data_IF_108966057244
#
_entry.id   IF_108966057244
#
_cell.length_a   1.000
_cell.length_b   1.000
_cell.length_c   1.000
_cell.angle_alpha   90.00
_cell.angle_beta   90.00
_cell.angle_gamma   90.00
#
_symmetry.space_group_name_H-M   'P 1'
#
loop_
_entity.id
_entity.type
_entity.pdbx_description
1 polymer ?
#
# COMPACT_ATOMS: atom_id res chain seq x y z
N UNK A 1 -15.73 3.72 -18.99
CA UNK A 1 -15.15 3.55 -18.04
C UNK A 1 -15.87 4.04 -16.68
N UNK A 2 -16.12 2.69 -16.17
CA UNK A 2 -17.01 2.90 -14.73
C UNK A 2 -16.02 3.32 -14.09
N UNK A 3 -17.04 4.13 -13.09
CA UNK A 3 -16.31 4.94 -12.05
C UNK A 3 -16.27 3.89 -10.80
N UNK A 4 -15.49 3.58 -9.80
CA UNK A 4 -15.37 2.44 -8.63
C UNK A 4 -16.58 2.93 -8.04
N UNK A 5 -17.01 1.71 -7.59
CA UNK A 5 -17.98 1.76 -6.45
C UNK A 5 -18.08 2.83 -5.44
N UNK A 6 -19.40 3.29 -5.24
CA UNK A 6 -19.63 4.83 -4.31
C UNK A 6 -19.19 4.53 -2.93
N UNK A 7 -18.59 3.15 -2.52
CA UNK A 7 -18.83 2.87 -1.00
C UNK A 7 -16.92 1.69 -0.57
N UNK A 8 -16.06 2.66 -1.84
CA UNK A 8 -14.79 2.05 -1.65
C UNK A 8 -14.26 2.82 -1.07
N UNK A 9 -13.37 2.83 -0.08
CA UNK A 9 -12.45 3.88 0.37
C UNK A 9 -11.28 3.53 0.03
N UNK A 10 -10.54 4.47 0.11
CA UNK A 10 -8.53 4.32 -0.12
C UNK A 10 -7.74 5.52 0.74
N UNK A 11 -7.29 4.77 2.07
CA UNK A 11 -6.57 5.80 2.79
C UNK A 11 -5.07 5.73 2.20
N UNK A 12 -4.59 6.73 1.90
CA UNK A 12 -3.48 7.62 1.39
C UNK A 12 -2.14 8.24 2.19
N UNK A 13 -1.25 7.23 3.02
CA UNK A 13 -1.01 8.03 3.59
C UNK A 13 0.67 8.83 3.13
N UNK A 14 1.07 9.69 3.17
CA UNK A 14 2.28 10.30 2.62
C UNK A 14 2.88 11.41 2.84
N UNK A 15 4.01 11.56 3.17
CA UNK A 15 4.86 12.47 4.05
C UNK A 15 6.77 12.42 3.73
N UNK A 16 7.51 12.89 4.04
CA UNK A 16 8.95 12.89 3.49
C UNK A 16 9.45 11.19 4.62
N UNK A 17 10.48 11.12 4.30
CA UNK A 17 11.53 9.88 4.86
C UNK A 17 11.44 10.66 6.67
N UNK A 18 11.38 9.14 7.30
CA UNK A 18 11.39 9.94 8.54
C UNK A 18 10.28 10.48 9.31
N UNK A 19 9.38 10.99 8.35
CA UNK A 19 8.18 11.50 9.05
C UNK A 19 7.18 10.48 9.76
N UNK A 20 6.99 9.41 10.09
CA UNK A 20 6.53 8.54 10.90
C UNK A 20 5.74 8.17 10.03
N UNK A 21 5.56 7.68 9.02
CA UNK A 21 4.27 7.02 7.91
C UNK A 21 3.82 5.82 8.69
N UNK A 22 4.88 4.96 8.96
CA UNK A 22 4.76 3.80 9.22
C UNK A 22 4.38 3.44 10.63
N UNK A 23 4.90 4.60 11.39
CA UNK A 23 4.62 4.63 12.92
C UNK A 23 3.21 4.82 13.09
N UNK A 24 2.60 5.63 12.17
CA UNK A 24 0.69 6.45 12.43
C UNK A 24 0.04 5.26 11.46
N UNK A 25 0.64 4.42 10.60
CA UNK A 25 -0.03 3.35 9.95
C UNK A 25 -0.16 2.27 11.24
N UNK A 26 1.09 1.87 11.85
CA UNK A 26 1.03 0.26 12.57
C UNK A 26 0.65 1.22 13.80
N UNK A 27 0.51 2.00 14.26
CA UNK A 27 -0.23 2.81 15.93
C UNK A 27 -1.46 2.88 16.05
N UNK A 28 -1.69 3.72 15.19
CA UNK A 28 -3.37 4.42 14.88
C UNK A 28 -3.85 3.88 13.97
N UNK A 29 -3.64 4.18 12.57
CA UNK A 29 -4.79 3.60 11.77
C UNK A 29 -4.99 1.82 11.52
N UNK A 30 -4.14 1.03 11.56
CA UNK A 30 -4.30 -0.35 11.34
C UNK A 30 -5.45 -0.58 12.75
N UNK A 31 -5.37 -0.49 14.01
CA UNK A 31 -6.43 -0.66 15.25
C UNK A 31 -7.90 -0.35 14.45
N UNK A 32 -8.06 0.77 13.96
CA UNK A 32 -9.18 1.25 13.85
C UNK A 32 -9.82 0.62 12.29
N UNK A 33 -9.25 0.99 11.61
CA UNK A 33 -10.02 0.08 9.91
C UNK A 33 -9.66 -1.61 9.55
N UNK A 34 -8.54 -1.98 10.05
CA UNK A 34 -8.19 -3.32 10.20
C UNK A 34 -8.11 -3.55 8.56
N UNK A 35 -7.45 -2.83 8.16
CA UNK A 35 -6.93 -2.65 6.30
C UNK A 35 -5.94 -3.14 6.29
N UNK A 36 -5.64 -3.47 5.18
CA UNK A 36 -3.85 -4.00 4.80
C UNK A 36 -3.07 -3.12 4.20
N UNK A 37 -2.27 -3.02 4.50
CA UNK A 37 -1.39 -2.02 4.24
C UNK A 37 -0.59 -2.55 3.13
N UNK A 38 -0.14 -1.53 1.57
CA UNK A 38 -0.14 -1.73 0.46
C UNK A 38 1.31 -0.54 0.13
N UNK A 39 2.76 -0.80 0.40
CA UNK A 39 3.44 -0.14 0.49
C UNK A 39 5.11 -0.94 -0.46
N UNK A 40 5.25 -0.44 -1.82
CA UNK A 40 6.26 -1.03 -2.38
C UNK A 40 7.92 -0.94 -1.40
N UNK A 41 8.30 -0.55 -0.89
CA UNK A 41 9.09 -0.50 -0.20
C UNK A 41 9.78 -1.58 0.85
N UNK A 42 8.14 -2.13 1.63
CA UNK A 42 8.26 -3.16 1.89
C UNK A 42 8.13 -4.50 1.16
N UNK A 43 7.21 -4.45 0.19
CA UNK A 43 6.95 -5.40 -0.84
C UNK A 43 9.29 -5.40 -1.21
N UNK A 44 9.87 -4.80 -2.10
CA UNK A 44 10.83 -4.78 -2.19
C UNK A 44 11.42 -5.52 -1.29
N UNK A 45 11.65 -5.36 0.24
CA UNK A 45 12.43 -5.99 1.15
C UNK A 45 12.03 -7.02 1.21
N UNK A 46 10.79 -7.39 1.50
CA UNK A 46 10.32 -8.95 2.37
C UNK A 46 9.31 -9.49 1.24
N UNK A 47 9.30 -9.88 -0.13
CA UNK A 47 9.14 -10.27 -1.11
C UNK A 47 10.05 -10.50 -2.29
N UNK A 48 9.92 -9.66 -2.85
CA UNK A 48 11.21 -9.12 -3.95
C UNK A 48 12.48 -9.58 -3.77
N UNK A 49 13.09 -9.03 -2.69
CA UNK A 49 14.32 -9.48 -1.78
C UNK A 49 15.37 -8.87 -2.97
N UNK A 50 14.92 -7.94 -3.41
CA UNK A 50 16.11 -7.04 -4.23
C UNK A 50 16.41 -5.81 -4.50
N UNK A 51 17.64 -5.09 -3.68
CA UNK A 51 18.12 -3.84 -3.44
C UNK A 51 17.91 -3.00 -4.91
N UNK A 52 18.36 -3.86 -5.92
CA UNK A 52 18.54 -2.80 -7.51
C UNK A 52 17.25 -1.98 -8.01
N UNK A 53 17.60 -1.07 -8.53
CA UNK A 53 16.22 -0.35 -9.08
C UNK A 53 15.46 -1.35 -9.58
N UNK A 54 15.86 -2.55 -10.44
CA UNK A 54 14.81 -3.67 -11.31
C UNK A 54 13.94 -4.30 -10.50
N UNK A 55 14.40 -4.26 -8.74
CA UNK A 55 13.84 -4.92 -7.60
C UNK A 55 12.50 -3.73 -7.06
N UNK A 56 13.17 -2.59 -7.13
CA UNK A 56 12.06 -1.47 -6.95
C UNK A 56 11.08 -1.38 -7.58
N UNK A 57 11.58 -0.96 -9.02
CA UNK A 57 10.22 -1.25 -10.24
C UNK A 57 8.68 -2.50 -9.68
N UNK A 58 9.98 -3.86 -10.07
CA UNK A 58 9.07 -4.71 -9.31
C UNK A 58 8.01 -4.56 -8.16
N UNK A 59 8.94 -4.31 -7.00
CA UNK A 59 7.39 -3.98 -6.11
C UNK A 59 6.60 -3.14 -6.15
N UNK A 60 7.29 -2.00 -6.86
CA UNK A 60 6.18 -0.44 -7.04
C UNK A 60 5.25 -1.51 -8.15
N UNK A 61 4.83 -2.03 -8.94
CA UNK A 61 4.40 -3.22 -10.32
C UNK A 61 3.36 -3.76 -8.92
N UNK A 62 4.15 -4.65 -8.02
CA UNK A 62 2.99 -5.29 -7.32
C UNK A 62 1.78 -4.57 -6.35
N UNK A 63 2.67 -3.56 -5.74
CA UNK A 63 2.04 -2.57 -4.98
C UNK A 63 0.74 -2.12 -5.94
N UNK A 64 1.21 -1.55 -7.10
CA UNK A 64 -0.01 -0.99 -8.00
C UNK A 64 -1.12 -1.95 -8.17
N UNK A 65 -0.88 -3.39 -8.75
CA UNK A 65 -1.89 -4.41 -8.73
C UNK A 65 -2.50 -4.79 -7.77
N UNK A 66 -1.81 -5.17 -6.54
CA UNK A 66 -2.41 -5.05 -4.98
C UNK A 66 -3.76 -4.28 -4.55
N UNK A 67 -2.96 -2.81 -5.14
CA UNK A 67 -3.84 -1.74 -4.54
C UNK A 67 -5.38 -1.60 -5.10
N UNK A 68 -5.08 -2.38 -6.50
CA UNK A 68 -6.29 -2.16 -7.33
C UNK A 68 -7.22 -3.62 -7.13
N UNK A 69 -6.49 -4.62 -6.69
CA UNK A 69 -7.48 -6.06 -6.07
C UNK A 69 -8.32 -5.51 -4.93
N UNK A 70 -7.53 -4.79 -3.66
CA UNK A 70 -8.33 -4.37 -2.71
C UNK A 70 -9.67 -3.00 -2.98
N UNK A 71 -9.36 -2.45 -3.96
CA UNK A 71 -10.11 -1.48 -4.64
C UNK A 71 -11.35 -2.43 -4.91
N UNK A 72 -10.81 -3.82 -5.82
CA UNK A 72 -12.09 -4.41 -6.37
C UNK A 72 -12.57 -5.50 -5.56
N UNK A 73 -12.09 -5.81 -4.48
CA UNK A 73 -12.88 -6.52 -3.39
C UNK A 73 -13.46 -5.72 -2.36
N UNK A 74 -13.44 -4.55 -2.21
CA UNK A 74 -13.90 -3.68 -1.25
C UNK A 74 -13.02 -3.72 0.20
N UNK A 75 -11.44 -4.57 0.23
CA UNK A 75 -10.93 -4.21 1.41
C UNK A 75 -10.05 -3.33 0.95
N UNK A 76 -10.39 -2.17 0.63
CA UNK A 76 -9.43 -0.47 0.55
C UNK A 76 -10.01 0.63 0.89
#
# INVERSE_FOLDING_TARGET
>A
MSFPDKNKWLYLIVGPNGAGKSTLYHKTIKPIVNLPLVNADEIQKTEVRDISDKGSLRAALIAGRRRIEYLKSGQS
#
